data_IF_264069423019
#
_entry.id   IF_264069423019
#
_cell.length_a   1.000
_cell.length_b   1.000
_cell.length_c   1.000
_cell.angle_alpha   90.00
_cell.angle_beta   90.00
_cell.angle_gamma   90.00
#
_symmetry.space_group_name_H-M   'P 1'
#
loop_
_entity.id
_entity.type
_entity.pdbx_description
1 polymer ?
#
# COMPACT_ATOMS: atom_id res chain seq x y z
N UNK A 1 1.43 20.88 3.34
CA UNK A 1 0.12 19.98 2.66
C UNK A 1 0.10 18.54 3.30
N UNK A 2 -0.93 18.12 3.31
CA UNK A 2 -0.38 16.86 4.49
C UNK A 2 -0.93 15.65 3.60
N UNK A 3 0.19 15.39 3.04
CA UNK A 3 0.04 14.18 2.09
C UNK A 3 -0.77 12.89 2.80
N UNK A 4 -1.53 12.71 2.47
CA UNK A 4 -2.73 11.71 2.89
C UNK A 4 -2.42 10.14 2.03
N UNK A 5 -1.85 9.53 2.77
CA UNK A 5 -1.10 8.00 2.15
C UNK A 5 -2.36 7.33 1.79
N UNK A 6 -2.22 6.83 0.66
CA UNK A 6 -3.14 5.99 -0.42
C UNK A 6 -3.87 5.10 0.73
N UNK A 7 -5.26 4.80 1.09
CA UNK A 7 -5.65 3.39 2.10
C UNK A 7 -6.58 2.43 1.57
N UNK A 8 -5.78 1.29 1.78
CA UNK A 8 -7.30 0.31 1.17
C UNK A 8 -7.63 -0.03 2.29
N UNK A 9 -9.18 0.22 1.95
CA UNK A 9 -10.05 -0.28 2.95
C UNK A 9 -11.70 -1.13 2.64
N UNK A 10 -11.62 -2.10 2.80
CA UNK A 10 -12.45 -3.47 2.69
C UNK A 10 -12.36 -3.69 1.09
N UNK A 11 -11.29 -3.43 0.68
CA UNK A 11 -10.88 -4.19 -0.95
C UNK A 11 -10.71 -3.02 -1.60
N UNK A 12 -11.07 -1.42 -1.10
CA UNK A 12 -11.28 -0.38 -2.00
C UNK A 12 -10.35 0.03 -1.74
N UNK A 13 -9.11 0.80 -2.54
CA UNK A 13 -8.22 1.65 -2.07
C UNK A 13 -8.54 3.14 -2.17
N UNK A 14 -8.71 4.02 -1.00
CA UNK A 14 -8.54 4.90 -1.18
C UNK A 14 -7.73 6.31 -1.54
N UNK A 15 -7.47 6.80 -2.68
CA UNK A 15 -6.79 7.61 -2.51
C UNK A 15 -7.10 9.68 -2.26
N UNK A 16 -6.21 9.94 -2.00
CA UNK A 16 -6.43 11.69 -1.70
C UNK A 16 -6.88 12.66 -3.34
N UNK A 17 -6.15 11.95 -3.72
CA UNK A 17 -6.29 12.49 -4.89
C UNK A 17 -7.44 12.22 -6.57
N UNK A 18 -8.02 11.26 -5.96
CA UNK A 18 -9.19 10.41 -6.91
C UNK A 18 -10.34 9.77 -6.42
N UNK A 19 -10.68 8.91 -7.10
CA UNK A 19 -12.08 7.93 -6.40
C UNK A 19 -11.44 6.70 -5.76
N UNK A 20 -12.32 6.05 -5.05
CA UNK A 20 -11.88 4.56 -4.50
C UNK A 20 -11.62 3.70 -5.70
N UNK A 21 -9.82 3.10 -5.61
CA UNK A 21 -10.25 1.87 -6.99
C UNK A 21 -10.51 0.88 -6.15
N UNK A 22 -11.50 -0.33 -6.63
CA UNK A 22 -11.39 -1.37 -6.25
C UNK A 22 -9.95 -2.38 -6.54
N UNK A 23 -9.65 -2.73 -5.65
CA UNK A 23 -8.15 -3.91 -5.15
C UNK A 23 -8.53 -5.11 -6.10
N UNK A 24 -7.31 -5.47 -7.42
CA UNK A 24 -7.77 -6.67 -8.04
C UNK A 24 -8.49 -5.96 -9.39
N UNK A 25 -8.96 -4.82 -9.61
CA UNK A 25 -8.93 -4.37 -11.08
C UNK A 25 -7.88 -4.14 -11.93
N UNK A 26 -7.49 -3.87 -12.81
CA UNK A 26 -7.09 -3.33 -14.09
C UNK A 26 -6.41 -2.35 -13.24
N UNK A 27 -7.39 -1.11 -13.26
CA UNK A 27 -6.89 0.28 -11.95
C UNK A 27 -6.43 0.20 -11.02
N UNK A 28 -6.67 -1.06 -10.52
CA UNK A 28 -4.92 -0.91 -9.38
C UNK A 28 -3.87 -1.34 -9.72
N UNK A 29 -4.39 -2.52 -10.45
CA UNK A 29 -2.53 -2.85 -11.01
C UNK A 29 -1.70 -1.55 -11.56
N UNK A 30 -2.47 -0.71 -12.67
CA UNK A 30 -1.83 0.19 -13.08
C UNK A 30 -1.67 1.35 -11.63
N UNK A 31 -2.22 2.01 -11.02
CA UNK A 31 -2.02 2.53 -10.14
C UNK A 31 -1.15 2.29 -9.39
N UNK A 32 -0.42 0.64 -9.03
CA UNK A 32 0.73 0.05 -8.09
C UNK A 32 1.87 0.39 -9.43
N UNK A 33 1.37 0.72 -10.35
CA UNK A 33 3.06 1.14 -11.47
C UNK A 33 3.18 2.85 -10.92
N UNK A 34 2.19 3.60 -11.04
CA UNK A 34 2.02 4.92 -10.78
C UNK A 34 2.53 5.33 -8.88
N UNK A 35 2.17 4.01 -7.97
CA UNK A 35 2.54 4.57 -6.60
C UNK A 35 3.26 3.29 -6.16
N UNK A 36 4.45 3.78 -5.48
CA UNK A 36 5.35 3.06 -4.58
C UNK A 36 4.76 2.61 -2.92
N UNK A 37 3.29 3.33 -2.70
CA UNK A 37 3.33 3.17 -1.08
C UNK A 37 1.79 3.32 -1.18
N UNK A 38 1.48 2.40 0.14
CA UNK A 38 -0.13 2.27 0.05
C UNK A 38 -0.67 2.12 1.37
N UNK A 39 -1.13 2.10 2.36
CA UNK A 39 -1.93 1.71 3.62
C UNK A 39 -2.80 0.98 3.18
N UNK A 40 -2.60 -0.36 4.45
CA UNK A 40 -3.73 -1.53 3.84
C UNK A 40 -4.57 -1.41 4.89
N UNK A 41 -5.66 -1.19 5.51
CA UNK A 41 -6.42 -1.35 6.49
C UNK A 41 -7.25 -2.89 6.81
N UNK A 42 -7.50 -3.44 7.30
CA UNK A 42 -8.32 -4.30 7.47
C UNK A 42 -8.95 -4.89 8.96
N UNK A 43 -10.07 -5.29 9.19
CA UNK A 43 -10.24 -5.51 10.83
C UNK A 43 -9.13 -6.29 11.56
N UNK A 44 -8.43 -7.03 10.91
CA UNK A 44 -7.05 -7.40 11.70
C UNK A 44 -6.14 -6.64 12.09
N UNK A 45 -6.14 -5.42 11.64
CA UNK A 45 -5.16 -4.46 11.50
C UNK A 45 -5.07 -3.48 10.23
N UNK A 46 -3.87 -2.65 10.90
CA UNK A 46 -3.25 -1.73 9.07
C UNK A 46 -1.10 -2.78 8.99
N UNK A 47 -1.80 -2.23 7.51
CA UNK A 47 0.00 -2.81 7.13
C UNK A 47 -0.12 -2.00 5.71
N UNK A 48 1.21 -1.16 6.36
CA UNK A 48 1.98 -0.30 5.13
C UNK A 48 3.05 -0.92 4.58
N UNK A 49 1.72 -1.23 2.94
CA UNK A 49 3.12 -1.56 1.87
C UNK A 49 3.67 -0.82 1.53
N UNK A 50 5.15 -0.39 1.20
CA UNK A 50 6.13 0.39 0.55
C UNK A 50 6.81 -0.61 -0.13
N UNK A 51 7.44 -0.14 -1.44
CA UNK A 51 7.83 -0.47 -2.64
C UNK A 51 9.35 0.55 -2.49
N UNK A 52 10.33 -0.01 -1.94
CA UNK A 52 11.51 -0.36 -1.70
C UNK A 52 12.84 -0.28 -3.27
N UNK A 53 12.54 -0.07 -4.25
CA UNK A 53 13.18 -0.31 -5.42
C UNK A 53 13.48 1.44 -6.44
N UNK A 54 15.04 1.53 -6.33
CA UNK A 54 14.99 2.25 -7.39
C UNK A 54 15.38 1.47 -8.97
N UNK A 55 14.84 2.28 -9.84
CA UNK A 55 14.97 1.81 -11.36
C UNK A 55 15.44 0.85 -11.68
N UNK A 56 17.40 0.61 -11.17
CA UNK A 56 18.07 0.06 -11.63
C UNK A 56 18.16 -1.53 -10.29
N UNK A 57 17.49 -1.53 -9.57
CA UNK A 57 18.05 -3.18 -8.31
C UNK A 57 16.16 -3.44 -8.44
N UNK A 58 15.98 -4.52 -7.77
CA UNK A 58 15.10 -5.24 -7.85
C UNK A 58 14.22 -4.68 -7.07
N UNK A 59 12.53 -4.35 -7.56
CA UNK A 59 11.81 -3.64 -6.71
C UNK A 59 11.11 -4.68 -6.24
N UNK A 60 11.54 -4.77 -5.18
CA UNK A 60 10.60 -5.37 -3.72
C UNK A 60 9.72 -4.77 -2.67
N UNK A 61 9.05 -5.41 -3.00
CA UNK A 61 8.02 -4.78 -1.50
C UNK A 61 8.08 -5.00 -0.62
N UNK A 62 8.24 -4.00 0.55
CA UNK A 62 7.91 -4.21 1.97
C UNK A 62 6.43 -3.78 2.20
N UNK A 63 6.49 -4.98 3.30
CA UNK A 63 5.16 -4.70 4.15
C UNK A 63 5.20 -4.62 5.75
N UNK A 64 5.49 -3.01 6.44
CA UNK A 64 4.88 -2.72 7.95
C UNK A 64 3.34 -3.32 7.84
N UNK A 65 3.79 -4.23 8.66
CA UNK A 65 2.14 -4.45 9.70
C UNK A 65 2.44 -3.70 11.17
N UNK A 66 1.27 -3.01 11.76
CA UNK A 66 1.38 -2.69 13.19
C UNK A 66 0.32 -3.45 13.65
N UNK A 67 0.78 -4.35 14.59
CA UNK A 67 -0.12 -4.70 15.41
C UNK A 67 0.61 -4.89 16.67
N UNK A 68 -0.80 -4.13 17.61
CA UNK A 68 -0.85 -4.07 19.07
C UNK A 68 0.08 -3.29 19.09
N UNK A 69 0.66 -2.20 18.79
CA UNK A 69 1.85 -1.44 18.66
C UNK A 69 3.25 -2.01 18.47
N UNK A 70 3.10 -3.23 18.19
CA UNK A 70 4.62 -3.38 17.42
C UNK A 70 4.50 -3.51 16.15
N UNK A 71 5.48 -2.74 15.31
CA UNK A 71 5.81 -2.86 14.31
C UNK A 71 6.85 -4.04 13.12
N UNK A 72 5.97 -5.17 12.90
CA UNK A 72 6.35 -6.14 12.14
C UNK A 72 7.05 -6.15 10.62
N UNK A 73 8.06 -6.14 9.99
CA UNK A 73 8.51 -6.12 8.81
C UNK A 73 8.46 -7.33 8.25
N UNK A 74 7.39 -7.00 7.04
CA UNK A 74 7.57 -8.29 6.12
C UNK A 74 8.13 -7.88 4.41
N UNK A 75 8.87 -8.98 4.24
CA UNK A 75 9.37 -8.60 2.60
C UNK A 75 8.48 -9.71 1.94
N UNK A 76 7.82 -8.96 1.23
CA UNK A 76 7.24 -10.27 -0.15
C UNK A 76 8.06 -10.25 -1.04
N UNK A 77 9.21 -11.23 -0.71
CA UNK A 77 10.37 -11.54 -1.84
C UNK A 77 9.87 -12.69 -2.61
#
# INVERSE_FOLDING_TARGET
MRRTIPAVEGGRLYSSEGDAIIVGTPAWYDWLEHHSSFLFVDLAGAFTAHKSGSESSAQDWEVFRTHAGKLDRVSLG
#
